data_IF_201188858236
#
_entry.id   IF_201188858236
#
_cell.length_a   1.000
_cell.length_b   1.000
_cell.length_c   1.000
_cell.angle_alpha   90.00
_cell.angle_beta   90.00
_cell.angle_gamma   90.00
#
_symmetry.space_group_name_H-M   'P 1'
#
loop_
_entity.id
_entity.type
_entity.pdbx_description
1 polymer ?
#
# COMPACT_ATOMS: atom_id res chain seq x y z
N UNK A 1 21.15 21.13 -0.03
CA UNK A 1 19.89 21.54 0.65
C UNK A 1 18.93 20.54 0.71
N UNK A 2 18.79 19.47 2.02
CA UNK A 2 17.76 19.13 2.64
C UNK A 2 16.24 19.72 2.83
N UNK A 3 15.47 20.03 1.80
CA UNK A 3 14.34 20.86 2.39
C UNK A 3 13.72 20.89 3.60
N UNK A 4 14.17 20.00 4.70
CA UNK A 4 13.59 19.85 5.95
C UNK A 4 14.81 19.60 6.70
N UNK A 5 14.15 20.49 8.03
CA UNK A 5 15.89 20.10 9.26
C UNK A 5 15.46 18.17 9.78
N UNK A 6 16.62 17.76 9.90
CA UNK A 6 17.08 16.23 9.81
C UNK A 6 16.24 16.04 11.57
N UNK A 7 16.43 17.16 12.25
CA UNK A 7 15.87 17.15 13.70
C UNK A 7 14.42 16.39 13.28
N UNK A 8 13.60 17.32 12.99
CA UNK A 8 12.21 16.96 12.91
C UNK A 8 11.83 15.27 11.96
N UNK A 9 12.47 15.57 10.83
CA UNK A 9 12.83 14.35 9.91
C UNK A 9 12.50 13.09 11.23
N UNK A 10 14.07 13.19 12.02
CA UNK A 10 13.80 11.76 12.90
C UNK A 10 13.00 11.91 14.28
N UNK A 11 12.35 13.00 14.78
CA UNK A 11 11.05 12.81 15.10
C UNK A 11 9.73 12.66 14.80
N UNK A 12 9.49 12.36 13.47
CA UNK A 12 8.22 12.05 12.71
C UNK A 12 8.79 10.48 12.59
N UNK A 13 10.06 10.22 12.30
CA UNK A 13 10.26 8.71 12.17
C UNK A 13 10.17 7.76 13.28
N UNK A 14 10.72 8.34 14.56
CA UNK A 14 10.58 7.90 15.72
C UNK A 14 9.42 7.75 16.11
N UNK A 15 8.30 8.80 15.70
CA UNK A 15 6.90 8.35 16.09
C UNK A 15 5.82 7.34 14.86
N UNK A 16 6.24 7.05 14.25
CA UNK A 16 5.93 6.80 13.10
C UNK A 16 5.93 5.02 13.56
N UNK A 17 7.86 4.96 14.19
CA UNK A 17 7.85 2.97 15.01
C UNK A 17 7.17 2.96 15.88
N UNK A 18 7.08 4.20 17.10
CA UNK A 18 6.35 3.91 18.20
C UNK A 18 4.70 3.38 17.96
N UNK A 19 4.83 4.15 16.72
CA UNK A 19 2.72 3.98 16.56
C UNK A 19 2.77 2.56 15.93
N UNK A 20 3.27 2.36 14.64
CA UNK A 20 3.16 1.26 14.15
C UNK A 20 3.71 -0.47 14.43
N UNK A 21 4.30 -0.35 15.21
CA UNK A 21 5.08 -1.09 16.59
C UNK A 21 3.73 -1.30 17.68
N UNK A 22 3.19 -1.06 17.93
CA UNK A 22 2.04 -0.72 18.87
C UNK A 22 0.42 -1.09 17.85
N UNK A 23 0.53 -1.08 17.12
CA UNK A 23 -0.68 -1.19 15.92
C UNK A 23 -0.54 -3.09 16.61
N UNK A 24 -1.74 -3.57 17.02
CA UNK A 24 -2.12 -5.09 17.55
C UNK A 24 -3.20 -5.86 16.65
N UNK A 25 -3.65 -4.90 15.82
CA UNK A 25 -4.46 -5.48 14.95
C UNK A 25 -5.33 -3.63 13.87
N UNK A 26 -5.02 -4.15 12.56
CA UNK A 26 -5.58 -3.25 11.82
C UNK A 26 -6.93 -3.79 11.11
N UNK A 27 -8.37 -2.34 11.68
CA UNK A 27 -9.23 -2.63 11.20
C UNK A 27 -9.87 -2.93 9.78
N UNK A 28 -9.54 -4.13 8.81
CA UNK A 28 -9.74 -3.25 7.36
C UNK A 28 -11.37 -4.45 7.55
N UNK A 29 -11.36 -4.97 8.49
CA UNK A 29 -13.21 -5.35 8.59
C UNK A 29 -14.55 -3.84 8.66
N UNK A 30 -13.64 -3.18 8.78
CA UNK A 30 -13.99 -1.37 8.85
C UNK A 30 -14.21 -1.20 7.15
N UNK A 31 -13.01 -1.62 6.29
CA UNK A 31 -12.97 -1.35 4.53
C UNK A 31 -14.49 -1.74 3.79
N UNK A 32 -15.34 -0.76 3.75
CA UNK A 32 -16.73 -1.82 2.70
C UNK A 32 -16.40 -0.35 1.51
N UNK A 33 -15.27 0.25 0.59
CA UNK A 33 -15.38 0.26 -0.62
C UNK A 33 -14.37 -0.78 -1.23
N UNK A 34 -14.80 -0.72 -2.34
CA UNK A 34 -13.65 -1.72 -3.49
C UNK A 34 -12.36 -0.80 -3.50
N UNK A 35 -11.38 -2.19 -3.22
CA UNK A 35 -9.90 -1.54 -2.89
C UNK A 35 -9.07 -1.82 -4.17
N UNK A 36 -8.34 -1.44 -4.09
CA UNK A 36 -7.00 -1.99 -5.32
C UNK A 36 -5.59 -2.61 -4.14
N UNK A 37 -5.42 -3.66 -4.36
CA UNK A 37 -4.39 -4.46 -3.68
C UNK A 37 -3.19 -3.92 -4.87
N UNK A 38 -2.51 -3.29 -4.52
CA UNK A 38 -0.81 -3.51 -5.39
C UNK A 38 0.73 -3.76 -4.58
N UNK A 39 0.87 -5.54 -4.79
CA UNK A 39 1.92 -5.99 -4.41
C UNK A 39 3.13 -6.34 -4.69
N UNK A 40 4.12 -6.96 -4.18
CA UNK A 40 5.13 -7.25 -5.08
C UNK A 40 5.71 -8.75 -3.83
N UNK A 41 5.91 -9.92 -4.23
CA UNK A 41 6.58 -10.43 -3.52
C UNK A 41 8.15 -10.55 -3.17
N UNK A 42 8.66 -9.86 -3.95
CA UNK A 42 10.15 -9.72 -3.37
C UNK A 42 10.48 -8.23 -3.24
N UNK A 43 9.28 -7.74 -2.47
CA UNK A 43 9.49 -6.39 -1.40
C UNK A 43 9.80 -6.89 0.00
N UNK A 44 10.97 -6.55 0.25
CA UNK A 44 12.03 -6.95 1.69
C UNK A 44 11.36 -5.86 2.47
N UNK A 45 10.74 -4.76 2.12
CA UNK A 45 10.61 -3.53 3.77
C UNK A 45 8.69 -4.34 3.80
N UNK A 46 7.91 -4.27 3.04
CA UNK A 46 6.83 -4.54 2.81
C UNK A 46 6.24 -6.06 2.58
N UNK A 47 6.33 -7.04 3.95
CA UNK A 47 6.30 -8.32 3.82
C UNK A 47 4.45 -8.96 3.09
N UNK A 48 5.35 -10.40 2.19
CA UNK A 48 4.00 -10.25 1.30
C UNK A 48 2.45 -11.14 2.25
N UNK A 49 3.23 -11.50 3.78
CA UNK A 49 2.03 -12.15 4.31
C UNK A 49 1.03 -11.06 4.77
N UNK A 50 1.44 -9.53 4.52
CA UNK A 50 0.21 -8.10 4.73
C UNK A 50 -0.59 -8.33 3.94
N UNK A 51 -0.54 -8.81 2.38
CA UNK A 51 -1.39 -9.06 1.35
C UNK A 51 -2.33 -9.93 1.99
N UNK A 52 -1.46 -11.40 2.38
CA UNK A 52 -2.56 -12.71 2.54
C UNK A 52 -3.07 -11.96 3.83
N UNK A 53 -2.77 -11.10 5.16
CA UNK A 53 -3.81 -10.44 5.99
C UNK A 53 -4.73 -9.89 5.36
N UNK A 54 -5.04 -8.64 4.26
CA UNK A 54 -5.60 -8.38 3.33
C UNK A 54 -6.62 -8.94 2.56
N UNK A 55 -6.31 -10.05 1.87
CA UNK A 55 -7.01 -11.11 0.80
C UNK A 55 -7.76 -11.63 2.45
N UNK A 56 -7.55 -12.61 3.14
CA UNK A 56 -8.90 -13.21 4.20
C UNK A 56 -9.48 -12.23 4.82
N UNK A 57 -9.16 -10.86 4.57
CA UNK A 57 -10.03 -9.85 5.92
C UNK A 57 -10.62 -8.65 5.01
N UNK A 58 -10.24 -8.43 3.90
CA UNK A 58 -10.94 -7.35 3.14
C UNK A 58 -11.90 -7.94 2.38
N UNK A 59 -12.52 -7.53 2.17
CA UNK A 59 -14.56 -7.69 1.59
C UNK A 59 -14.71 -7.73 0.18
N UNK A 60 -14.25 -6.49 -0.49
CA UNK A 60 -14.22 -5.82 -1.88
C UNK A 60 -12.84 -5.29 -2.37
N UNK A 61 -11.96 -6.55 -3.11
CA UNK A 61 -10.89 -5.94 -3.91
C UNK A 61 -10.35 -6.62 -4.54
N UNK A 62 -9.64 -5.98 -5.61
CA UNK A 62 -8.84 -6.37 -7.05
C UNK A 62 -7.06 -6.61 -6.14
N UNK A 63 -6.15 -7.89 -6.24
CA UNK A 63 -5.01 -7.55 -6.64
C UNK A 63 -4.19 -7.98 -7.85
N UNK A 64 -3.41 -6.42 -7.63
CA UNK A 64 -2.15 -6.53 -8.83
C UNK A 64 -1.23 -6.78 -8.09
N UNK A 65 -0.39 -8.23 -8.70
CA UNK A 65 1.11 -8.68 -7.98
C UNK A 65 1.84 -8.02 -9.38
N UNK A 66 2.72 -7.84 -8.71
CA UNK A 66 3.98 -6.96 -9.55
C UNK A 66 5.67 -7.70 -9.11
N UNK A 67 6.68 -7.74 -10.26
CA UNK A 67 7.96 -7.43 -9.88
C UNK A 67 8.43 -6.42 -9.19
N UNK A 68 9.74 -6.50 -8.82
CA UNK A 68 10.65 -5.88 -8.29
C UNK A 68 9.98 -5.03 -6.71
N UNK A 69 11.05 -4.28 -6.17
CA UNK A 69 11.33 -4.71 -4.18
C UNK A 69 10.20 -3.07 -4.21
N UNK A 70 10.43 -2.29 -2.88
CA UNK A 70 9.29 -1.57 -2.57
C UNK A 70 8.97 -0.41 -3.47
N UNK A 71 10.12 0.02 -4.14
CA UNK A 71 9.74 0.51 -5.72
C UNK A 71 9.16 0.80 -6.78
N UNK A 72 8.11 -0.26 -6.36
CA UNK A 72 7.45 -1.33 -8.19
C UNK A 72 7.63 -0.06 -8.84
N UNK A 73 7.10 1.00 -8.26
CA UNK A 73 6.19 2.00 -9.05
C UNK A 73 7.26 2.93 -10.21
N UNK A 74 8.45 2.68 -9.79
CA UNK A 74 9.79 3.01 -11.56
C UNK A 74 10.08 1.54 -11.99
N UNK A 75 9.94 0.81 -11.68
CA UNK A 75 10.16 -0.99 -12.15
C UNK A 75 9.56 -0.79 -13.30
N UNK A 76 9.79 -2.52 -14.08
CA UNK A 76 9.04 -2.63 -14.48
C UNK A 76 7.90 -2.99 -15.18
N UNK A 77 7.14 -3.10 -14.43
CA UNK A 77 5.82 -3.57 -14.29
C UNK A 77 5.28 -1.87 -14.08
N UNK A 78 5.75 -1.12 -13.86
CA UNK A 78 5.30 0.72 -13.88
C UNK A 78 3.91 0.90 -14.34
N UNK A 79 4.20 0.83 -15.93
CA UNK A 79 2.91 0.74 -16.68
C UNK A 79 1.56 -0.33 -16.91
N UNK A 80 2.01 -1.55 -15.70
CA UNK A 80 1.44 -2.66 -16.14
C UNK A 80 0.14 -2.15 -14.27
N UNK A 81 0.77 -1.13 -13.78
CA UNK A 81 0.53 -0.76 -12.02
C UNK A 81 -0.42 0.53 -12.46
N UNK A 82 0.07 1.48 -13.76
CA UNK A 82 -0.50 2.52 -14.11
C UNK A 82 -2.28 2.38 -14.61
N UNK A 83 -2.00 1.44 -15.77
CA UNK A 83 -2.78 1.25 -16.32
C UNK A 83 -4.13 -0.04 -15.30
N UNK A 84 -3.76 -0.68 -14.71
CA UNK A 84 -4.45 -0.68 -13.65
C UNK A 84 -5.20 -0.25 -12.59
N UNK A 85 -4.21 0.89 -12.58
CA UNK A 85 -5.22 2.16 -11.16
C UNK A 85 -6.44 2.41 -12.36
N UNK A 86 -6.02 2.99 -13.55
CA UNK A 86 -6.55 4.31 -14.60
C UNK A 86 -7.93 2.95 -14.55
N UNK A 87 -7.94 1.64 -15.29
CA UNK A 87 -8.99 0.93 -15.03
C UNK A 87 -9.77 0.69 -13.78
N UNK A 88 -9.37 0.36 -12.69
CA UNK A 88 -9.73 0.29 -11.47
C UNK A 88 -10.80 1.63 -10.79
N UNK A 89 -10.09 3.06 -11.01
CA UNK A 89 -10.77 4.12 -10.74
C UNK A 89 -11.66 4.33 -11.59
N UNK A 90 -12.02 3.79 -13.32
CA UNK A 90 -12.98 4.16 -13.67
C UNK A 90 -14.38 2.73 -13.52
N UNK A 91 -13.56 1.96 -12.96
CA UNK A 91 -14.58 0.62 -12.27
C UNK A 91 -15.54 1.37 -11.60
N UNK A 92 -15.01 2.64 -10.52
CA UNK A 92 -15.07 2.64 -9.24
C UNK A 92 -16.31 3.65 -10.16
N UNK A 93 -17.33 3.70 -10.49
CA UNK A 93 -18.59 4.88 -10.28
C UNK A 93 -18.45 5.60 -9.16
N UNK A 94 -17.68 6.90 -9.10
CA UNK A 94 -17.98 7.83 -8.24
C UNK A 94 -19.75 8.05 -8.77
N UNK A 95 -20.84 8.13 -8.00
CA UNK A 95 -22.00 8.52 -8.10
C UNK A 95 -21.63 9.68 -7.87
N UNK A 96 -22.24 10.85 -8.33
CA UNK A 96 -22.36 12.04 -7.45
C UNK A 96 -22.77 12.35 -6.97
#
# INVERSE_FOLDING_TARGET
DTTVPMSLRKLGLNHDVELLTSIEKIPVDNINVKSLLVYSKEDNDVKWLNAEYLETNLKDFELLVTHGGHFMWIGEDMDKIKSKRIEFLKSINFEK
#
